data_IF_875258626776
#
_entry.id   IF_875258626776
#
_cell.length_a   1.000
_cell.length_b   1.000
_cell.length_c   1.000
_cell.angle_alpha   90.00
_cell.angle_beta   90.00
_cell.angle_gamma   90.00
#
_symmetry.space_group_name_H-M   'P 1'
#
loop_
_entity.id
_entity.type
_entity.pdbx_description
1 polymer ?
#
# COMPACT_ATOMS: atom_id res chain seq x y z
N UNK A 1 -15.52 -3.12 -1.27
CA UNK A 1 -15.48 -3.49 0.41
C UNK A 1 -15.45 -2.17 0.79
N UNK A 2 -15.54 -2.68 2.59
CA UNK A 2 -15.62 -1.11 3.53
C UNK A 2 -13.79 -1.39 3.91
N UNK A 3 -13.63 -0.06 4.08
CA UNK A 3 -12.23 -0.11 4.88
C UNK A 3 -12.00 -0.59 5.89
N UNK A 4 -13.23 -0.68 7.09
CA UNK A 4 -12.75 -1.37 8.20
C UNK A 4 -12.54 -3.33 7.83
N UNK A 5 -13.16 -3.99 6.57
CA UNK A 5 -13.24 -5.40 6.29
C UNK A 5 -11.30 -5.75 6.00
N UNK A 6 -10.88 -4.73 4.93
CA UNK A 6 -9.54 -4.92 4.84
C UNK A 6 -8.50 -4.62 6.07
N UNK A 7 -8.89 -3.74 6.91
CA UNK A 7 -8.40 -3.54 7.79
C UNK A 7 -8.50 -4.73 8.59
N UNK A 8 -9.55 -5.44 9.39
CA UNK A 8 -9.62 -6.44 10.39
C UNK A 8 -8.46 -8.09 9.41
N UNK A 9 -8.82 -8.04 8.03
CA UNK A 9 -8.39 -9.24 7.79
C UNK A 9 -6.77 -8.66 7.93
N UNK A 10 -6.03 -7.83 7.98
CA UNK A 10 -4.73 -7.36 7.98
C UNK A 10 -4.86 -7.58 9.02
N UNK A 11 -5.42 -6.96 10.03
CA UNK A 11 -5.27 -6.98 11.68
C UNK A 11 -5.01 -8.73 11.80
N UNK A 12 -5.56 -9.51 11.47
CA UNK A 12 -5.87 -11.20 11.80
C UNK A 12 -4.74 -11.67 11.30
N UNK A 13 -4.10 -11.22 10.09
CA UNK A 13 -3.20 -11.60 9.21
C UNK A 13 -1.77 -11.56 10.26
N UNK A 14 -1.84 -9.87 10.93
CA UNK A 14 -0.30 -9.43 11.59
C UNK A 14 -0.70 -10.64 13.31
N UNK A 15 -1.56 -10.76 13.52
CA UNK A 15 -1.51 -11.58 14.85
C UNK A 15 -1.15 -13.40 14.39
N UNK A 16 -1.67 -13.73 13.20
CA UNK A 16 -1.21 -14.96 13.16
C UNK A 16 0.66 -15.28 12.68
N UNK A 17 0.85 -14.00 12.37
CA UNK A 17 2.29 -14.17 11.56
C UNK A 17 2.61 -13.92 13.08
N UNK A 18 2.71 -13.72 14.16
CA UNK A 18 2.97 -13.02 15.59
C UNK A 18 3.26 -14.28 16.21
N UNK A 19 2.18 -15.11 16.57
CA UNK A 19 1.95 -16.11 16.58
C UNK A 19 3.06 -17.35 16.47
N UNK A 20 3.57 -17.11 15.16
CA UNK A 20 4.42 -17.94 14.48
C UNK A 20 6.09 -17.47 14.62
N UNK A 21 6.03 -16.16 15.48
CA UNK A 21 7.52 -15.30 15.61
C UNK A 21 8.08 -15.32 14.87
N UNK A 22 7.30 -14.58 13.69
CA UNK A 22 7.55 -14.26 13.14
C UNK A 22 7.56 -12.59 12.97
N UNK A 23 8.44 -11.76 12.94
CA UNK A 23 8.33 -10.15 13.06
C UNK A 23 8.19 -9.84 11.63
N UNK A 24 7.05 -8.68 11.42
CA UNK A 24 7.22 -7.59 10.07
C UNK A 24 8.06 -6.53 10.26
N UNK A 25 9.35 -7.00 9.24
CA UNK A 25 10.07 -6.24 8.97
C UNK A 25 9.54 -4.94 7.82
N UNK A 26 8.64 -4.80 7.05
CA UNK A 26 8.25 -4.18 5.89
C UNK A 26 7.29 -4.60 5.75
N UNK A 27 6.67 -3.29 4.83
CA UNK A 27 5.11 -3.89 3.59
C UNK A 27 5.66 -3.01 2.70
N UNK A 28 5.19 -4.29 1.54
CA UNK A 28 4.67 -3.51 0.26
C UNK A 28 3.61 -3.03 -0.53
N UNK A 29 3.31 -2.17 -0.48
CA UNK A 29 1.80 -1.43 -1.19
C UNK A 29 2.00 -1.45 -2.89
N UNK A 30 1.05 -2.51 -3.44
CA UNK A 30 1.25 -2.26 -4.54
C UNK A 30 0.15 -1.84 -5.73
N UNK A 31 0.19 -0.97 -6.64
CA UNK A 31 -0.29 -0.22 -7.24
C UNK A 31 -0.25 0.07 -8.99
N UNK A 32 -1.30 -0.69 -9.43
CA UNK A 32 -1.04 -0.66 -10.93
C UNK A 32 -0.52 0.63 -11.42
N UNK A 33 0.14 0.82 -12.40
CA UNK A 33 0.06 2.11 -12.83
C UNK A 33 -0.93 2.80 -14.21
N UNK A 34 -1.48 1.80 -14.37
CA UNK A 34 -2.23 1.49 -15.62
C UNK A 34 -3.51 1.91 -14.99
N UNK A 35 -4.07 1.75 -14.01
CA UNK A 35 -5.11 2.74 -13.16
C UNK A 35 -4.78 4.17 -13.08
N UNK A 36 -5.81 4.44 -14.24
CA UNK A 36 -6.12 6.34 -14.57
C UNK A 36 -6.44 7.01 -13.40
N UNK A 37 -6.73 6.26 -12.06
CA UNK A 37 -7.31 6.99 -10.92
C UNK A 37 -6.77 6.36 -9.60
N UNK A 38 -5.61 7.08 -9.24
CA UNK A 38 -5.48 7.30 -7.84
C UNK A 38 -6.97 7.55 -6.95
N UNK A 39 -7.68 6.88 -6.70
CA UNK A 39 -8.79 6.94 -5.71
C UNK A 39 -8.46 7.41 -4.27
N UNK A 40 -9.19 9.08 -3.96
CA UNK A 40 -8.66 9.20 -2.55
C UNK A 40 -8.88 7.92 -1.45
N UNK A 41 -9.52 6.82 -1.52
CA UNK A 41 -9.55 5.66 -0.68
C UNK A 41 -8.34 4.99 -0.83
N UNK A 42 -7.39 4.83 -1.93
CA UNK A 42 -6.34 4.03 -1.73
C UNK A 42 -5.49 5.27 -1.00
N UNK A 43 -5.40 6.34 -1.28
CA UNK A 43 -4.43 7.16 -0.20
C UNK A 43 -5.16 7.03 1.36
N UNK A 44 -6.31 7.01 1.72
CA UNK A 44 -6.93 6.82 2.89
C UNK A 44 -6.37 5.39 3.41
N UNK A 45 -6.53 4.31 3.07
CA UNK A 45 -5.91 3.07 3.72
C UNK A 45 -4.57 2.76 3.60
N UNK A 46 -3.67 3.43 2.96
CA UNK A 46 -2.29 3.68 2.61
C UNK A 46 -2.02 4.56 4.28
N UNK A 47 -2.66 5.81 4.51
CA UNK A 47 -2.50 6.29 5.36
C UNK A 47 -3.01 5.33 6.73
N UNK A 48 -3.81 5.06 7.05
CA UNK A 48 -4.53 4.18 7.98
C UNK A 48 -3.43 3.37 8.44
N UNK A 49 -3.06 2.55 6.99
CA UNK A 49 -2.13 1.41 7.40
C UNK A 49 -0.89 1.96 8.01
N UNK A 50 -0.30 2.91 7.40
CA UNK A 50 0.71 3.98 7.71
C UNK A 50 0.68 3.68 9.24
N UNK A 51 0.03 4.78 9.75
CA UNK A 51 -0.61 5.06 11.00
C UNK A 51 -0.55 3.85 12.38
N UNK A 52 -0.97 2.77 12.13
CA UNK A 52 -1.14 1.59 12.14
C UNK A 52 0.25 1.28 12.74
N UNK A 53 1.40 0.75 11.85
CA UNK A 53 2.40 0.14 12.00
C UNK A 53 3.38 0.77 12.80
N UNK A 54 2.72 2.35 13.39
CA UNK A 54 3.07 2.87 14.56
C UNK A 54 4.69 3.86 13.85
N UNK A 55 4.74 5.31 14.08
CA UNK A 55 6.10 6.39 13.66
C UNK A 55 7.24 5.79 13.09
N UNK A 56 7.83 4.76 13.88
CA UNK A 56 8.77 4.23 13.97
C UNK A 56 9.48 3.41 13.04
N UNK A 57 8.44 2.58 12.47
CA UNK A 57 8.04 2.19 11.24
C UNK A 57 7.47 2.41 9.63
N UNK A 58 7.41 3.61 10.02
CA UNK A 58 7.04 4.07 8.10
C UNK A 58 8.02 3.72 7.17
N UNK A 59 9.37 4.15 7.53
CA UNK A 59 10.25 3.89 7.11
C UNK A 59 10.51 2.67 5.87
N UNK A 60 9.73 1.44 6.59
CA UNK A 60 9.64 -0.27 6.15
C UNK A 60 8.54 -0.26 5.48
N UNK A 61 7.38 0.37 4.82
CA UNK A 61 5.92 0.51 4.22
C UNK A 61 6.33 1.36 2.73
N UNK A 62 6.34 0.73 1.56
CA UNK A 62 7.08 1.00 0.26
C UNK A 62 6.00 0.86 -0.50
N UNK A 63 5.50 2.33 -1.25
CA UNK A 63 5.04 2.20 -2.79
C UNK A 63 5.73 1.68 -3.79
N UNK A 64 4.69 0.62 -4.65
CA UNK A 64 5.50 0.04 -5.40
C UNK A 64 4.26 0.29 -7.02
N UNK A 65 5.09 0.87 -7.90
CA UNK A 65 3.73 0.71 -8.66
C UNK A 65 4.17 -0.65 -9.80
N UNK A 66 3.00 -1.12 -10.30
CA UNK A 66 3.20 -2.27 -10.96
C UNK A 66 2.40 -1.88 -12.50
N UNK A 67 2.57 -3.22 -13.34
CA UNK A 67 1.73 -3.21 -14.58
C UNK A 67 2.30 -2.19 -15.67
N UNK A 68 3.27 -1.30 -15.50
CA UNK A 68 3.60 -0.99 -16.74
C UNK A 68 4.16 -1.06 -18.41
N UNK A 69 3.49 -2.12 -18.55
CA UNK A 69 3.53 -2.84 -20.04
C UNK A 69 2.42 -2.19 -20.03
N UNK A 70 1.21 -1.99 -19.71
CA UNK A 70 0.25 -1.54 -20.29
C UNK A 70 -0.01 -0.14 -20.53
N UNK A 71 0.96 0.55 -20.31
CA UNK A 71 0.99 2.30 -20.47
C UNK A 71 2.00 2.85 -21.35
N UNK A 72 2.14 3.59 -21.73
CA UNK A 72 3.37 4.25 -22.63
C UNK A 72 4.40 5.20 -21.24
N UNK A 73 5.51 4.75 -21.36
CA UNK A 73 6.97 5.43 -20.23
C UNK A 73 6.13 6.86 -20.14
N UNK A 74 5.86 7.70 -21.19
CA UNK A 74 5.37 9.11 -20.64
C UNK A 74 4.54 8.83 -19.95
N UNK A 75 3.26 8.29 -20.16
CA UNK A 75 2.05 8.45 -19.23
C UNK A 75 2.25 7.62 -18.24
N UNK A 76 2.82 6.66 -18.16
CA UNK A 76 3.41 6.17 -16.61
C UNK A 76 4.12 6.88 -16.16
N UNK A 77 4.89 8.03 -16.56
CA UNK A 77 6.15 8.76 -15.49
C UNK A 77 4.91 9.57 -15.08
N UNK A 78 4.15 10.72 -15.91
CA UNK A 78 3.47 11.40 -15.64
C UNK A 78 2.16 11.16 -13.95
N UNK A 79 1.81 9.83 -14.50
CA UNK A 79 0.52 9.16 -13.28
C UNK A 79 2.08 8.90 -12.23
N UNK A 80 3.44 8.86 -12.15
CA UNK A 80 4.04 8.43 -11.04
C UNK A 80 4.35 9.31 -10.07
N UNK A 81 4.26 10.98 -10.88
CA UNK A 81 4.58 12.08 -10.32
C UNK A 81 3.12 12.47 -9.37
N UNK A 82 2.03 11.97 -10.00
CA UNK A 82 0.89 12.24 -9.00
C UNK A 82 0.60 11.68 -8.02
N UNK A 83 1.27 10.33 -7.70
CA UNK A 83 1.72 9.28 -6.45
C UNK A 83 1.84 10.28 -5.20
N UNK A 84 0.80 9.87 -4.04
CA UNK A 84 0.61 10.37 -3.03
C UNK A 84 1.98 9.73 -2.22
N UNK A 85 2.91 10.28 -2.43
CA UNK A 85 4.15 10.24 -1.49
C UNK A 85 4.19 9.95 -0.10
#
# INVERSE_FOLDING_TARGET
MMDFQVLGEIALWLTAIYDKNIELNGVLYFHPISDDIIIETVSRNYNIFKEMCGKDYFKNVIFVTTMWDEVSEEVGSEREQDLPV
#
